data_IF_981004857453
#
_entry.id   IF_981004857453
#
_cell.length_a   1.000
_cell.length_b   1.000
_cell.length_c   1.000
_cell.angle_alpha   90.00
_cell.angle_beta   90.00
_cell.angle_gamma   90.00
#
_symmetry.space_group_name_H-M   'P 1'
#
loop_
_entity.id
_entity.type
_entity.pdbx_description
1 polymer ?
#
# COMPACT_ATOMS: atom_id res chain seq x y z
N UNK A 1 -36.64 -10.36 5.86
CA UNK A 1 -36.78 -9.43 4.28
C UNK A 1 -36.25 -9.66 3.14
N UNK A 2 -36.78 -9.89 2.30
CA UNK A 2 -35.91 -10.52 0.98
C UNK A 2 -35.31 -9.57 0.23
N UNK A 3 -33.42 -9.63 0.55
CA UNK A 3 -32.21 -8.64 0.02
C UNK A 3 -32.84 -8.08 -1.07
N UNK A 4 -32.59 -6.78 -1.26
CA UNK A 4 -32.45 -6.25 -2.65
C UNK A 4 -31.49 -6.32 -3.27
N UNK A 5 -31.25 -6.35 -4.44
CA UNK A 5 -29.98 -6.25 -5.32
C UNK A 5 -30.25 -6.03 -6.27
N UNK A 6 -29.56 -4.56 -6.58
CA UNK A 6 -29.41 -3.67 -7.59
C UNK A 6 -27.84 -3.99 -8.42
N UNK A 7 -28.60 -3.74 -9.40
CA UNK A 7 -27.29 -2.98 -10.77
C UNK A 7 -27.46 -2.51 -11.35
N UNK A 8 -26.73 -1.64 -12.09
CA UNK A 8 -26.97 -0.31 -12.73
C UNK A 8 -26.17 -0.69 -14.29
N UNK A 9 -26.38 -0.56 -15.45
CA UNK A 9 -26.17 -0.17 -16.81
C UNK A 9 -24.40 -0.15 -16.98
N UNK A 10 -23.48 -0.85 -17.35
CA UNK A 10 -22.25 -0.73 -17.63
C UNK A 10 -21.03 -0.87 -16.00
N UNK A 11 -22.21 -0.79 -15.02
CA UNK A 11 -21.64 -0.69 -13.46
C UNK A 11 -21.14 -2.03 -13.61
N UNK A 12 -19.61 -2.41 -13.08
CA UNK A 12 -19.22 -3.76 -12.62
C UNK A 12 -19.65 -4.23 -10.86
N UNK A 13 -20.44 -2.96 -10.21
CA UNK A 13 -21.00 -3.47 -8.69
C UNK A 13 -22.12 -3.99 -8.67
N UNK A 14 -22.72 -4.77 -7.64
CA UNK A 14 -23.36 -5.70 -7.19
C UNK A 14 -24.04 -4.78 -6.12
N UNK A 15 -25.06 -4.15 -5.90
CA UNK A 15 -25.57 -3.48 -4.65
C UNK A 15 -26.50 -4.62 -4.18
N UNK A 16 -26.03 -5.11 -2.76
CA UNK A 16 -27.06 -5.72 -1.95
C UNK A 16 -27.61 -4.78 -0.83
N UNK A 17 -29.04 -4.96 -0.60
CA UNK A 17 -29.51 -3.96 0.28
C UNK A 17 -30.61 -4.24 1.28
N UNK A 18 -31.03 -4.24 2.18
CA UNK A 18 -32.48 -4.71 3.21
C UNK A 18 -33.40 -3.96 2.92
N UNK A 19 -33.10 -2.91 2.21
CA UNK A 19 -34.11 -1.59 2.15
C UNK A 19 -33.78 -0.97 0.76
N UNK A 20 -35.15 -0.27 0.61
CA UNK A 20 -35.23 0.81 -0.61
C UNK A 20 -34.60 2.29 0.48
N UNK A 21 -33.79 2.85 -0.54
CA UNK A 21 -33.47 4.70 -0.11
C UNK A 21 -35.03 4.87 0.13
N UNK A 22 -34.73 6.06 1.99
CA UNK A 22 -35.97 6.45 2.17
C UNK A 22 -35.49 7.91 2.70
N UNK A 23 -36.32 8.68 2.71
CA UNK A 23 -36.71 10.38 3.50
C UNK A 23 -36.01 10.73 1.99
N UNK A 24 -35.16 11.60 2.74
CA UNK A 24 -34.44 12.74 1.66
C UNK A 24 -33.11 11.89 0.80
N UNK A 25 -33.30 10.77 0.93
CA UNK A 25 -31.95 9.71 0.31
C UNK A 25 -32.15 9.91 -0.99
N UNK A 26 -33.39 9.53 -1.89
CA UNK A 26 -33.67 9.53 -3.20
C UNK A 26 -33.26 10.51 -3.75
N UNK A 27 -33.31 11.98 -3.26
CA UNK A 27 -32.93 13.33 -3.60
C UNK A 27 -31.94 13.49 -3.76
N UNK A 28 -31.12 12.98 -2.48
CA UNK A 28 -29.61 13.06 -2.46
C UNK A 28 -28.59 12.52 -3.54
N UNK A 29 -29.05 10.92 -3.39
CA UNK A 29 -28.78 10.22 -4.69
C UNK A 29 -28.81 11.06 -5.79
N UNK A 30 -29.81 11.21 -6.35
CA UNK A 30 -30.21 11.68 -7.63
C UNK A 30 -29.12 12.96 -8.23
N UNK A 31 -29.52 13.86 -7.25
CA UNK A 31 -28.37 15.41 -7.16
C UNK A 31 -27.09 15.19 -7.28
N UNK A 32 -26.25 14.57 -6.43
CA UNK A 32 -24.99 13.73 -6.68
C UNK A 32 -24.24 13.00 -7.72
N UNK A 33 -25.25 12.14 -8.23
CA UNK A 33 -24.96 11.75 -9.44
C UNK A 33 -25.28 12.57 -10.76
N UNK A 34 -26.58 13.25 -10.48
CA UNK A 34 -26.37 14.17 -12.05
C UNK A 34 -25.27 15.49 -11.63
N UNK A 35 -24.65 15.82 -10.98
CA UNK A 35 -23.77 16.67 -9.83
C UNK A 35 -22.30 15.97 -10.72
N UNK A 36 -22.23 14.93 -10.15
CA UNK A 36 -21.23 14.06 -10.94
C UNK A 36 -21.01 13.61 -12.73
N UNK A 37 -22.45 13.37 -13.23
CA UNK A 37 -22.42 13.26 -14.91
C UNK A 37 -22.04 14.58 -14.94
N UNK A 38 -22.64 16.24 -15.02
CA UNK A 38 -22.01 16.99 -15.25
C UNK A 38 -20.90 17.84 -14.84
N UNK A 39 -19.53 16.75 -14.39
CA UNK A 39 -18.32 17.11 -14.01
C UNK A 39 -18.13 17.99 -12.87
N UNK A 40 -18.84 17.99 -11.52
CA UNK A 40 -18.48 18.73 -10.62
C UNK A 40 -17.37 18.11 -10.01
N UNK A 41 -16.41 18.81 -9.94
CA UNK A 41 -15.08 18.07 -8.89
C UNK A 41 -15.59 17.99 -7.44
N UNK A 42 -16.24 18.45 -7.02
CA UNK A 42 -16.52 19.15 -5.60
C UNK A 42 -17.84 18.74 -5.22
N UNK A 43 -18.45 17.73 -4.49
CA UNK A 43 -19.56 18.13 -3.47
C UNK A 43 -19.98 17.63 -2.12
N UNK A 44 -20.69 18.12 -1.18
CA UNK A 44 -21.03 17.80 0.02
C UNK A 44 -22.32 17.44 0.49
N UNK A 45 -22.43 16.39 0.73
CA UNK A 45 -23.37 15.26 1.61
C UNK A 45 -23.24 16.03 2.90
N UNK A 46 -24.32 16.42 3.36
CA UNK A 46 -24.75 17.00 5.06
C UNK A 46 -25.83 15.96 5.35
N UNK A 47 -25.62 15.61 6.60
CA UNK A 47 -26.61 14.46 7.30
C UNK A 47 -26.18 14.32 8.52
N UNK A 48 -27.12 14.15 9.31
CA UNK A 48 -26.93 13.74 11.01
C UNK A 48 -26.78 12.61 10.31
N UNK A 49 -26.32 12.10 11.80
CA UNK A 49 -25.64 10.76 12.38
C UNK A 49 -26.56 9.72 12.50
N UNK A 50 -26.78 8.52 12.16
CA UNK A 50 -27.91 7.98 11.10
C UNK A 50 -28.71 8.12 10.31
N UNK A 51 -28.42 9.18 9.40
CA UNK A 51 -28.94 9.16 7.84
C UNK A 51 -29.18 8.66 7.12
N UNK A 52 -28.30 7.63 7.13
CA UNK A 52 -27.51 6.82 5.80
C UNK A 52 -26.82 7.15 5.19
N UNK A 53 -26.34 7.95 5.65
CA UNK A 53 -25.15 8.59 4.16
C UNK A 53 -23.77 7.08 3.68
N UNK A 54 -23.66 6.31 4.52
CA UNK A 54 -23.14 4.99 3.99
C UNK A 54 -23.66 4.64 2.99
N UNK A 55 -25.14 4.45 3.36
CA UNK A 55 -26.32 3.60 1.82
C UNK A 55 -26.17 4.62 1.27
N UNK A 56 -26.37 5.96 1.08
CA UNK A 56 -26.69 7.01 -0.11
C UNK A 56 -25.43 6.53 -0.58
N UNK A 57 -23.74 6.71 -0.04
CA UNK A 57 -22.48 6.46 -1.13
C UNK A 57 -22.62 5.17 -1.53
N UNK A 58 -22.87 4.09 -1.12
CA UNK A 58 -23.18 2.89 -2.04
C UNK A 58 -23.68 2.92 -3.51
N UNK A 59 -25.19 3.66 -3.03
CA UNK A 59 -25.87 4.05 -4.13
C UNK A 59 -25.34 4.84 -5.62
N UNK A 60 -24.06 5.86 -5.24
CA UNK A 60 -23.36 6.49 -5.72
C UNK A 60 -22.08 5.67 -6.42
N UNK A 61 -21.50 4.41 -5.75
CA UNK A 61 -20.57 3.52 -5.82
C UNK A 61 -21.43 2.77 -7.14
N UNK A 62 -22.20 1.98 -6.55
CA UNK A 62 -23.11 1.44 -7.65
C UNK A 62 -23.64 1.90 -8.77
N UNK A 63 -23.85 3.18 -9.14
CA UNK A 63 -24.55 3.66 -10.25
C UNK A 63 -23.65 4.39 -11.55
N UNK A 64 -22.43 4.62 -10.66
CA UNK A 64 -21.18 5.27 -11.36
C UNK A 64 -20.22 4.61 -12.22
N UNK A 65 -20.14 3.35 -11.40
CA UNK A 65 -19.20 1.96 -11.59
C UNK A 65 -18.13 2.07 -12.12
N UNK A 66 -17.57 2.97 -11.20
CA UNK A 66 -16.33 3.40 -10.89
C UNK A 66 -15.55 2.45 -9.67
N UNK A 67 -13.95 2.57 -9.85
CA UNK A 67 -13.49 2.52 -8.14
C UNK A 67 -13.68 3.66 -7.28
N UNK A 68 -13.50 3.36 -5.96
CA UNK A 68 -13.85 4.38 -4.91
C UNK A 68 -12.86 4.27 -3.84
N UNK A 69 -12.35 5.03 -2.97
CA UNK A 69 -12.00 5.24 -1.55
C UNK A 69 -12.65 6.25 -1.10
N UNK A 70 -13.00 5.71 0.66
CA UNK A 70 -13.35 6.15 1.38
C UNK A 70 -12.51 6.73 2.03
N UNK A 71 -12.15 7.86 3.13
CA UNK A 71 -11.19 8.10 3.63
C UNK A 71 -12.15 8.20 5.32
N UNK A 72 -11.44 7.55 6.29
CA UNK A 72 -11.93 7.73 7.84
C UNK A 72 -10.88 8.33 8.46
N UNK A 73 -11.44 9.03 9.41
CA UNK A 73 -10.55 9.97 10.25
C UNK A 73 -10.27 9.02 11.27
N UNK A 74 -10.36 7.67 11.76
CA UNK A 74 -10.09 6.71 12.61
C UNK A 74 -10.03 5.49 12.12
N UNK A 75 -9.21 4.38 12.93
CA UNK A 75 -9.61 2.92 12.65
C UNK A 75 -10.75 2.77 12.71
N UNK A 76 -11.49 2.76 13.87
CA UNK A 76 -12.77 2.47 14.57
C UNK A 76 -14.26 2.88 13.14
N UNK A 77 -13.68 3.98 13.06
CA UNK A 77 -14.77 4.54 11.98
C UNK A 77 -14.70 3.75 10.31
N UNK A 78 -13.04 3.57 10.41
CA UNK A 78 -12.68 2.95 8.64
C UNK A 78 -13.24 1.56 9.02
N UNK A 79 -13.07 0.83 10.00
CA UNK A 79 -13.97 -0.39 10.58
C UNK A 79 -15.05 -0.84 10.72
N UNK A 80 -16.09 0.30 10.70
CA UNK A 80 -17.32 0.68 10.41
C UNK A 80 -17.69 0.25 8.86
N UNK A 81 -17.07 1.38 8.32
CA UNK A 81 -17.53 1.39 7.05
C UNK A 81 -17.48 0.63 6.03
N UNK A 82 -16.04 -0.56 6.33
CA UNK A 82 -15.70 -1.34 5.47
C UNK A 82 -16.48 -2.49 6.28
N UNK A 83 -16.97 -2.84 6.78
CA UNK A 83 -17.71 -3.61 7.91
C UNK A 83 -19.25 -3.32 6.54
N UNK A 84 -19.64 -2.04 6.78
CA UNK A 84 -20.81 -1.41 5.75
C UNK A 84 -20.92 -1.72 4.55
N UNK A 85 -19.67 -1.53 3.96
CA UNK A 85 -19.37 -1.98 2.48
C UNK A 85 -19.37 -2.95 2.35
N UNK A 86 -18.84 -3.93 2.97
CA UNK A 86 -18.97 -5.13 2.73
C UNK A 86 -20.65 -6.01 2.76
N UNK A 87 -20.96 -5.20 3.25
CA UNK A 87 -22.68 -6.00 3.71
C UNK A 87 -23.48 -5.54 1.89
N UNK A 88 -22.73 -4.30 1.50
CA UNK A 88 -23.89 -3.76 0.72
C UNK A 88 -22.59 -4.13 -0.71
N UNK A 89 -21.77 -4.73 -1.22
CA UNK A 89 -20.87 -5.23 -1.87
C UNK A 89 -20.36 -6.28 -1.68
N UNK A 90 -20.96 -7.51 -1.40
CA UNK A 90 -20.73 -8.79 -0.69
C UNK A 90 -19.66 -9.71 -2.14
N UNK A 91 -20.13 -9.07 -3.59
CA UNK A 91 -19.24 -9.98 -4.25
C UNK A 91 -18.37 -9.22 -5.07
N UNK A 92 -18.19 -7.71 -4.57
CA UNK A 92 -16.93 -6.92 -5.08
C UNK A 92 -16.11 -6.97 -4.38
N UNK A 93 -14.82 -6.35 -4.56
CA UNK A 93 -13.63 -6.17 -4.22
C UNK A 93 -13.38 -4.70 -2.72
N UNK A 94 -14.21 -5.21 -1.94
CA UNK A 94 -13.93 -4.60 -0.55
C UNK A 94 -12.83 -4.41 0.12
N UNK A 95 -12.14 -3.50 0.21
CA UNK A 95 -10.53 -3.62 0.60
C UNK A 95 -10.35 -2.54 2.03
N UNK A 96 -9.93 -2.95 2.88
CA UNK A 96 -9.38 -2.20 3.80
C UNK A 96 -7.68 -1.89 3.82
N UNK A 97 -7.84 -0.34 3.87
CA UNK A 97 -6.41 0.05 4.15
C UNK A 97 -5.85 0.99 5.17
N UNK A 98 -5.49 0.68 6.21
CA UNK A 98 -5.46 1.47 7.63
C UNK A 98 -4.44 0.87 8.13
N UNK A 99 -3.77 1.85 9.12
CA UNK A 99 -2.15 1.87 9.48
C UNK A 99 -1.57 -0.05 9.70
N UNK A 100 -0.58 -0.53 9.45
CA UNK A 100 -0.53 -1.89 9.86
C UNK A 100 0.33 -1.69 11.18
N UNK A 101 0.67 -0.61 11.92
CA UNK A 101 1.37 -0.72 13.45
C UNK A 101 0.23 -0.95 14.23
N UNK A 102 0.73 -1.67 15.51
CA UNK A 102 -0.54 -2.09 16.53
C UNK A 102 0.27 -0.94 17.77
N UNK A 103 1.79 -0.29 17.45
CA UNK A 103 2.63 0.64 17.87
C UNK A 103 3.66 1.09 16.81
N UNK A 104 3.37 2.34 17.07
CA UNK A 104 4.48 3.14 16.44
C UNK A 104 4.69 4.73 16.97
N UNK A 105 6.00 4.25 17.34
CA UNK A 105 6.94 5.31 17.82
C UNK A 105 7.76 5.69 16.57
N UNK A 106 7.64 7.03 15.82
CA UNK A 106 8.81 7.40 14.89
C UNK A 106 9.83 8.40 15.58
N UNK A 107 10.98 8.08 14.73
CA UNK A 107 12.27 8.53 15.03
C UNK A 107 12.00 9.79 15.42
N UNK A 108 12.90 10.47 16.52
CA UNK A 108 12.88 12.45 16.72
C UNK A 108 14.12 12.27 17.52
N UNK A 109 14.55 13.71 17.60
CA UNK A 109 15.35 14.49 17.97
C UNK A 109 15.25 15.40 18.90
N UNK A 110 15.45 15.50 20.18
CA UNK A 110 14.78 16.51 21.26
C UNK A 110 16.15 17.61 21.89
N UNK A 111 16.73 18.60 21.00
CA UNK A 111 17.61 19.14 21.07
C UNK A 111 18.12 19.54 22.37
N UNK A 112 16.92 19.72 23.38
CA UNK A 112 17.23 20.43 24.40
C UNK A 112 17.67 19.33 25.86
N UNK A 113 17.54 18.02 25.27
CA UNK A 113 17.73 16.81 25.83
C UNK A 113 18.83 16.27 25.49
N UNK A 114 19.17 16.41 24.13
CA UNK A 114 20.46 15.52 23.52
C UNK A 114 19.72 14.44 23.27
N UNK A 115 18.22 13.89 23.16
CA UNK A 115 18.08 12.76 23.36
C UNK A 115 17.31 12.28 21.56
N UNK A 116 17.91 11.50 21.51
CA UNK A 116 17.87 10.60 19.91
C UNK A 116 16.62 9.75 20.26
N UNK A 117 15.02 9.54 19.91
CA UNK A 117 14.58 8.92 20.07
C UNK A 117 14.67 8.08 18.78
N UNK A 118 14.62 6.09 19.06
CA UNK A 118 14.49 5.27 17.66
C UNK A 118 13.47 5.10 17.03
N UNK A 119 13.47 4.84 15.66
CA UNK A 119 11.87 4.38 15.40
C UNK A 119 11.65 3.07 15.92
N UNK A 120 11.01 3.21 16.67
CA UNK A 120 10.18 1.55 16.98
C UNK A 120 8.50 1.51 16.77
N UNK A 121 8.46 0.08 16.41
CA UNK A 121 7.55 -0.31 15.54
C UNK A 121 6.51 -1.72 15.75
N UNK A 122 5.31 -2.16 16.15
CA UNK A 122 5.04 -3.47 16.29
C UNK A 122 3.96 -3.62 15.02
N UNK A 123 4.32 -4.25 14.08
CA UNK A 123 3.46 -4.48 12.77
C UNK A 123 2.69 -5.13 13.20
N UNK A 124 1.42 -5.12 12.38
CA UNK A 124 0.58 -6.25 12.47
C UNK A 124 0.23 -6.69 11.29
N UNK A 125 0.51 -8.43 11.25
CA UNK A 125 0.96 -8.77 9.75
C UNK A 125 -0.67 -8.94 9.12
N UNK A 126 -1.40 -9.32 9.76
CA UNK A 126 -3.09 -9.46 9.31
C UNK A 126 -3.46 -8.22 8.02
N UNK A 127 -3.53 -7.17 9.12
CA UNK A 127 -3.64 -5.63 8.28
C UNK A 127 -2.74 -5.19 7.35
N UNK A 128 -1.20 -5.88 7.49
CA UNK A 128 0.02 -5.41 6.60
C UNK A 128 -1.01 -6.64 5.20
N UNK A 129 -1.47 -8.13 5.64
CA UNK A 129 -1.84 -8.69 4.12
C UNK A 129 -3.68 -7.76 3.59
N UNK A 130 -4.26 -6.94 4.40
CA UNK A 130 -5.03 -6.47 3.53
C UNK A 130 -5.00 -5.52 3.42
N UNK A 131 -3.63 -4.78 3.35
CA UNK A 131 -3.76 -3.55 2.30
C UNK A 131 -2.98 -3.75 1.38
N UNK A 132 -1.85 -4.79 1.09
CA UNK A 132 -0.98 -5.37 0.35
C UNK A 132 -2.61 -6.08 -0.94
N UNK A 133 -3.33 -6.83 -0.87
CA UNK A 133 -4.47 -6.69 -1.21
C UNK A 133 -5.67 -5.68 -1.33
N UNK A 134 -6.05 -4.86 -1.14
CA UNK A 134 -6.39 -3.51 -1.47
C UNK A 134 -5.38 -2.81 -2.50
N UNK A 135 -3.94 -2.55 -2.34
CA UNK A 135 -2.96 -2.46 -3.97
C UNK A 135 -3.13 -3.27 -4.96
N UNK A 136 -3.13 -4.53 -4.87
CA UNK A 136 -3.42 -5.26 -6.19
C UNK A 136 -5.13 -5.61 -6.52
N UNK A 137 -6.14 -5.54 -5.93
CA UNK A 137 -7.13 -4.91 -6.01
C UNK A 137 -7.59 -3.87 -7.08
N UNK A 138 -7.18 -2.53 -6.47
CA UNK A 138 -6.80 -1.02 -7.25
C UNK A 138 -6.39 -0.98 -8.50
N UNK A 139 -5.28 -1.95 -8.69
CA UNK A 139 -4.52 -2.34 -9.92
C UNK A 139 -4.85 -2.87 -11.02
N UNK A 140 -5.95 -4.63 -10.36
CA UNK A 140 -6.58 -4.90 -11.17
C UNK A 140 -8.03 -4.95 -11.18
N UNK A 141 -8.78 -4.17 -10.50
CA UNK A 141 -10.32 -4.66 -10.51
C UNK A 141 -11.23 -3.20 -10.80
N UNK A 142 -11.73 -2.98 -11.40
CA UNK A 142 -12.94 -1.51 -11.78
C UNK A 142 -13.94 -1.88 -10.95
N UNK A 143 -14.06 -2.73 -9.60
CA UNK A 143 -15.12 -2.80 -8.95
C UNK A 143 -14.39 -2.87 -7.57
N UNK A 144 -13.72 -1.95 -7.59
CA UNK A 144 -12.34 -1.63 -6.05
C UNK A 144 -13.26 -0.61 -5.19
N UNK A 145 -13.61 -0.92 -3.48
CA UNK A 145 -13.89 -0.07 -2.71
C UNK A 145 -12.81 -0.15 -1.87
N UNK A 146 -12.31 0.83 -1.64
CA UNK A 146 -11.11 1.00 -0.48
C UNK A 146 -11.22 1.73 1.04
N UNK A 147 -11.27 1.20 1.99
CA UNK A 147 -11.64 2.39 2.87
C UNK A 147 -10.39 2.38 3.88
N UNK A 148 -10.01 3.68 3.86
CA UNK A 148 -8.61 4.33 4.24
C UNK A 148 -8.98 5.48 5.57
N UNK A 149 -7.40 5.32 6.27
CA UNK A 149 -7.00 6.15 7.09
C UNK A 149 -5.67 7.06 6.76
N UNK A 150 -6.24 8.58 6.62
CA UNK A 150 -4.94 9.70 6.49
C UNK A 150 -3.78 9.13 6.98
N UNK A 151 -3.42 8.28 7.80
CA UNK A 151 -2.28 7.76 8.43
C UNK A 151 -1.59 6.79 7.44
N UNK A 152 -2.43 5.97 6.73
CA UNK A 152 -1.94 4.97 5.97
C UNK A 152 -1.88 5.17 4.67
N UNK A 153 -2.35 6.31 4.09
CA UNK A 153 -1.74 6.65 3.19
C UNK A 153 -0.44 6.31 2.14
N UNK A 154 0.51 7.19 3.63
CA UNK A 154 1.58 7.59 3.34
C UNK A 154 2.36 6.11 3.36
N UNK A 155 3.69 6.55 2.80
CA UNK A 155 4.93 5.38 3.31
C UNK A 155 4.84 3.52 2.29
N UNK A 156 4.47 4.24 1.29
CA UNK A 156 4.26 3.21 -0.06
C UNK A 156 5.39 3.21 -1.22
N UNK A 157 5.97 2.38 -1.96
CA UNK A 157 6.62 2.85 -3.28
C UNK A 157 5.99 3.20 -4.23
N UNK A 158 6.50 3.48 -5.00
CA UNK A 158 6.15 3.94 -6.38
C UNK A 158 5.17 2.71 -7.28
N UNK A 159 3.72 3.51 -7.75
CA UNK A 159 3.08 2.14 -8.18
C UNK A 159 3.23 1.66 -9.73
N UNK A 160 4.56 2.33 -10.14
CA UNK A 160 5.02 1.87 -11.83
C UNK A 160 6.00 0.87 -10.90
N UNK A 161 7.08 0.64 -9.77
CA UNK A 161 7.89 0.14 -9.33
C UNK A 161 7.35 -1.25 -9.12
N UNK A 162 5.89 -1.15 -8.39
CA UNK A 162 5.67 -2.17 -7.35
C UNK A 162 4.97 -3.17 -8.70
N UNK A 163 4.01 -2.47 -10.02
CA UNK A 163 3.88 -2.91 -11.04
C UNK A 163 4.75 -3.68 -12.10
N UNK A 164 5.70 -3.26 -12.04
CA UNK A 164 6.68 -3.90 -12.88
C UNK A 164 7.32 -4.79 -12.06
N UNK A 165 7.47 -4.51 -10.92
CA UNK A 165 8.07 -6.08 -10.27
C UNK A 165 7.06 -7.26 -10.24
N UNK A 166 5.89 -7.52 -10.13
CA UNK A 166 4.97 -8.54 -10.75
C UNK A 166 5.14 -9.53 -11.36
N UNK A 167 5.42 -10.94 -11.10
CA UNK A 167 5.64 -11.95 -11.73
C UNK A 167 4.60 -12.52 -11.84
N UNK A 168 4.16 -12.32 -13.68
CA UNK A 168 3.33 -13.20 -14.71
C UNK A 168 3.72 -14.84 -14.67
N UNK A 169 3.06 -15.57 -13.90
CA UNK A 169 3.54 -17.06 -14.60
C UNK A 169 1.82 -17.61 -15.30
N UNK A 170 2.69 -18.68 -16.87
CA UNK A 170 1.56 -19.38 -17.05
C UNK A 170 1.89 -20.04 -17.37
N UNK A 171 1.01 -21.71 -17.69
CA UNK A 171 1.39 -22.90 -17.84
C UNK A 171 2.13 -22.66 -18.80
N UNK A 172 3.46 -24.01 -19.35
CA UNK A 172 3.79 -23.47 -20.53
C UNK A 172 5.19 -22.58 -20.43
N UNK A 173 5.44 -21.50 -19.52
CA UNK A 173 6.56 -20.44 -19.48
C UNK A 173 7.41 -21.25 -19.42
N UNK A 174 8.75 -20.77 -20.41
CA UNK A 174 10.04 -21.37 -20.06
C UNK A 174 10.61 -20.52 -19.06
N UNK A 175 11.35 -20.85 -17.94
CA UNK A 175 11.81 -20.45 -16.84
C UNK A 175 12.58 -20.86 -16.07
N UNK A 176 14.35 -20.71 -16.00
CA UNK A 176 14.74 -21.57 -15.32
C UNK A 176 14.11 -21.42 -13.47
N UNK A 177 14.60 -22.37 -12.91
CA UNK A 177 14.12 -22.66 -11.25
C UNK A 177 14.96 -21.19 -10.07
N UNK A 178 16.39 -21.15 -10.91
CA UNK A 178 16.87 -20.53 -10.10
C UNK A 178 16.56 -18.88 -10.96
N UNK A 179 16.08 -18.84 -12.00
CA UNK A 179 15.54 -17.37 -12.20
C UNK A 179 14.27 -16.86 -11.57
N UNK A 180 12.82 -17.88 -11.15
CA UNK A 180 11.91 -17.67 -10.68
C UNK A 180 12.56 -17.40 -9.18
N UNK A 181 13.12 -18.66 -8.37
CA UNK A 181 13.87 -18.01 -7.31
C UNK A 181 14.35 -16.54 -7.28
N UNK A 182 15.06 -16.15 -8.12
CA UNK A 182 15.89 -14.49 -7.83
C UNK A 182 14.77 -13.61 -7.93
N UNK A 183 13.97 -14.02 -8.50
CA UNK A 183 13.23 -12.95 -8.90
C UNK A 183 11.45 -12.81 -7.85
N UNK A 184 11.78 -14.10 -6.80
CA UNK A 184 10.84 -13.95 -5.91
C UNK A 184 11.93 -13.15 -4.71
N UNK A 185 13.14 -13.08 -4.64
CA UNK A 185 13.93 -12.62 -3.56
C UNK A 185 14.10 -11.50 -3.68
N UNK A 186 14.09 -10.59 -5.49
CA UNK A 186 14.06 -9.55 -5.49
C UNK A 186 12.71 -8.85 -5.27
N UNK A 187 11.42 -9.10 -5.32
CA UNK A 187 10.32 -9.05 -5.06
C UNK A 187 9.85 -9.29 -3.20
N UNK A 188 11.11 -9.50 -2.34
CA UNK A 188 11.14 -9.50 -1.09
C UNK A 188 10.47 -10.76 -0.33
N UNK A 189 10.24 -11.76 -1.00
CA UNK A 189 9.69 -13.14 -0.20
C UNK A 189 10.85 -13.67 0.23
N UNK A 190 10.39 -13.88 1.34
CA UNK A 190 11.83 -15.22 2.03
C UNK A 190 11.59 -16.46 1.80
N UNK A 191 12.99 -17.09 1.56
CA UNK A 191 13.01 -18.37 1.45
C UNK A 191 12.81 -19.39 3.14
N UNK A 192 11.81 -20.04 3.09
CA UNK A 192 11.26 -20.55 3.99
C UNK A 192 11.05 -22.32 4.18
N UNK A 193 11.63 -22.93 4.56
CA UNK A 193 11.22 -24.43 3.92
C UNK A 193 10.55 -25.04 5.55
N UNK A 194 10.20 -24.62 6.45
CA UNK A 194 10.08 -25.21 7.88
C UNK A 194 8.61 -23.99 8.39
N UNK A 195 8.51 -22.75 8.29
CA UNK A 195 7.75 -21.91 8.29
C UNK A 195 7.46 -21.76 6.77
N UNK A 196 6.12 -21.84 6.30
CA UNK A 196 5.72 -21.72 5.54
C UNK A 196 4.57 -20.54 5.37
N UNK A 197 4.68 -19.06 5.45
CA UNK A 197 3.59 -18.51 6.11
C UNK A 197 3.95 -17.36 4.85
N UNK A 198 2.73 -16.39 5.10
CA UNK A 198 2.55 -15.42 3.68
C UNK A 198 3.98 -14.54 3.56
N UNK A 199 3.92 -14.21 2.63
CA UNK A 199 5.40 -13.56 1.61
C UNK A 199 6.69 -14.46 1.83
N UNK A 200 6.66 -15.52 2.18
CA UNK A 200 7.48 -16.78 2.19
C UNK A 200 7.20 -17.67 1.16
N UNK A 201 8.73 -18.40 0.59
CA UNK A 201 8.87 -19.24 -0.81
C UNK A 201 9.22 -20.66 -0.41
N UNK A 202 9.15 -21.40 -0.67
CA UNK A 202 9.63 -23.12 -0.52
C UNK A 202 10.32 -23.99 -2.15
N UNK A 203 11.14 -24.26 -1.95
CA UNK A 203 11.80 -25.11 -3.13
C UNK A 203 11.54 -26.65 -2.70
N UNK A 204 10.83 -27.68 -3.37
CA UNK A 204 11.10 -29.24 -2.79
C UNK A 204 11.74 -29.41 -4.31
N UNK A 205 12.26 -30.21 -4.78
CA UNK A 205 12.81 -30.29 -6.51
C UNK A 205 12.65 -29.55 -7.31
N UNK A 206 11.86 -30.14 -8.09
CA UNK A 206 11.23 -28.92 -9.79
C UNK A 206 9.79 -28.27 -8.58
N UNK A 207 9.24 -28.17 -7.42
CA UNK A 207 8.35 -27.97 -7.05
C UNK A 207 8.59 -26.24 -6.56
N UNK A 208 8.02 -25.48 -6.92
CA UNK A 208 8.40 -24.28 -6.01
C UNK A 208 6.90 -23.92 -5.06
N UNK A 209 6.36 -23.53 -4.16
CA UNK A 209 5.37 -23.41 -3.36
C UNK A 209 5.54 -21.93 -2.88
N UNK A 210 5.01 -20.86 -3.43
CA UNK A 210 4.60 -19.80 -2.90
C UNK A 210 3.97 -19.39 -2.07
N UNK A 211 3.83 -18.30 -0.57
CA UNK A 211 2.36 -18.13 -0.16
C UNK A 211 2.41 -16.32 -0.45
N UNK A 212 1.59 -16.04 -1.25
CA UNK A 212 1.08 -14.77 -1.36
C UNK A 212 0.96 -13.78 -0.50
N UNK A 213 1.67 -13.17 -0.47
CA UNK A 213 1.72 -11.75 0.87
C UNK A 213 0.06 -11.38 0.80
N UNK A 214 -0.87 -10.92 0.22
CA UNK A 214 -1.67 -10.40 -0.25
C UNK A 214 -2.80 -11.55 0.32
N UNK A 215 -2.50 -12.99 -0.30
CA UNK A 215 -3.54 -13.69 0.19
C UNK A 215 -3.97 -14.15 1.70
N UNK A 216 -5.04 -14.44 1.73
CA UNK A 216 -5.70 -14.58 3.64
C UNK A 216 -5.46 -16.06 3.27
N UNK A 217 -5.50 -16.87 2.76
CA UNK A 217 -5.92 -18.27 3.33
C UNK A 217 -5.00 -19.61 2.22
N UNK A 218 -4.60 -19.08 0.96
CA UNK A 218 -4.71 -20.05 -0.18
C UNK A 218 -2.87 -19.70 -0.51
N UNK A 219 -2.02 -20.64 -0.52
CA UNK A 219 -0.80 -20.42 -1.31
C UNK A 219 -0.44 -21.18 -2.87
N UNK A 220 0.24 -21.10 -3.34
CA UNK A 220 0.31 -21.41 -5.07
C UNK A 220 1.34 -22.49 -5.20
N UNK A 221 1.16 -23.25 -5.55
CA UNK A 221 2.28 -24.45 -6.34
C UNK A 221 2.38 -24.16 -7.93
N UNK A 222 3.73 -24.11 -8.21
CA UNK A 222 4.48 -24.02 -9.51
C UNK A 222 5.15 -25.78 -9.53
N UNK A 223 4.87 -26.09 -10.41
CA UNK A 223 5.48 -27.37 -11.00
C UNK A 223 6.16 -26.97 -11.98
N UNK A 224 7.60 -27.11 -11.69
CA UNK A 224 8.34 -27.60 -13.68
C UNK A 224 8.65 -28.73 -13.53
N UNK A 225 8.88 -29.21 -15.33
CA UNK A 225 9.77 -29.74 -15.55
C UNK A 225 10.88 -29.34 -16.63
N UNK A 226 12.32 -29.57 -15.59
CA UNK A 226 13.38 -28.68 -16.27
C UNK A 226 13.05 -27.26 -16.28
N UNK A 227 12.83 -26.49 -17.06
CA UNK A 227 12.52 -25.06 -17.29
C UNK A 227 11.42 -25.13 -17.76
N UNK A 228 10.40 -25.53 -17.79
CA UNK A 228 8.84 -25.57 -18.96
C UNK A 228 7.90 -25.73 -17.51
N UNK A 229 7.36 -24.47 -17.08
CA UNK A 229 6.46 -24.16 -16.21
C UNK A 229 4.94 -25.36 -16.85
N UNK A 230 4.63 -26.72 -16.23
CA UNK A 230 3.79 -27.89 -16.19
C UNK A 230 2.49 -27.27 -15.76
N UNK A 231 2.25 -26.57 -14.28
CA UNK A 231 1.65 -26.84 -13.71
C UNK A 231 0.96 -25.61 -12.67
N UNK A 232 -0.24 -25.13 -12.10
CA UNK A 232 -0.22 -24.02 -11.02
C UNK A 232 -1.23 -24.57 -10.84
N UNK A 233 -1.20 -24.57 -9.06
CA UNK A 233 -2.51 -25.02 -8.37
C UNK A 233 -2.08 -23.91 -7.01
N UNK A 234 -3.76 -23.47 -6.94
CA UNK A 234 -4.29 -22.83 -5.58
C UNK A 234 -4.29 -23.93 -4.56
N UNK A 235 -3.79 -23.53 -3.68
CA UNK A 235 -3.31 -25.36 -2.32
C UNK A 235 -3.89 -24.19 -0.65
N UNK A 236 -4.44 -25.61 -0.32
CA UNK A 236 -4.69 -24.79 1.14
C UNK A 236 -3.15 -25.39 1.81
N UNK A 237 -2.45 -24.07 2.75
CA UNK A 237 -1.02 -24.58 2.95
C UNK A 237 -0.76 -25.27 4.42
N UNK A 238 -1.60 -25.56 5.03
CA UNK A 238 -2.05 -26.81 6.41
C UNK A 238 -2.18 -27.89 5.93
N UNK A 239 -3.19 -27.96 4.96
CA UNK A 239 -3.45 -29.34 4.59
C UNK A 239 -2.33 -29.99 3.45
N UNK A 240 -2.21 -29.20 2.84
CA UNK A 240 -1.43 -29.49 1.45
C UNK A 240 -2.80 -29.83 0.13
N UNK A 241 -3.59 -29.47 0.78
CA UNK A 241 -4.84 -30.06 -0.99
C UNK A 241 -5.12 -28.99 -1.83
N UNK A 242 -4.87 -29.62 -2.95
CA UNK A 242 -5.36 -28.48 -4.06
C UNK A 242 -6.70 -27.93 -4.14
N UNK A 243 -6.97 -27.09 -4.41
CA UNK A 243 -8.23 -26.23 -4.04
C UNK A 243 -8.58 -26.33 -5.90
N UNK A 244 -7.32 -25.52 -6.72
CA UNK A 244 -7.62 -25.51 -8.07
C UNK A 244 -6.66 -25.40 -8.64
N UNK A 245 -6.40 -25.90 -9.87
CA UNK A 245 -6.11 -25.29 -11.16
C UNK A 245 -6.62 -24.69 -11.62
N UNK A 246 -5.11 -23.51 -11.94
CA UNK A 246 -5.11 -22.30 -13.13
C UNK A 246 -4.13 -21.98 -14.33
N UNK A 247 -4.33 -21.81 -15.08
CA UNK A 247 -3.73 -21.76 -16.32
C UNK A 247 -2.43 -20.72 -16.32
N UNK A 248 -2.83 -19.64 -15.48
CA UNK A 248 -2.53 -18.35 -15.19
C UNK A 248 -2.07 -17.61 -13.51
N UNK A 249 -1.48 -17.32 -13.26
CA UNK A 249 -0.90 -16.45 -12.04
C UNK A 249 0.15 -15.09 -12.01
N UNK A 250 -0.15 -14.68 -11.44
CA UNK A 250 0.23 -13.12 -10.78
C UNK A 250 0.90 -13.24 -9.50
N UNK A 251 1.79 -13.40 -9.17
CA UNK A 251 2.44 -13.11 -7.88
C UNK A 251 2.90 -11.66 -7.98
N UNK A 252 2.78 -10.71 -6.34
CA UNK A 252 2.87 -9.61 -6.19
C UNK A 252 3.67 -9.08 -5.71
N UNK A 253 4.96 -8.17 -5.41
CA UNK A 253 5.78 -7.92 -4.34
C UNK A 253 5.26 -8.11 -2.52
N UNK A 254 5.82 -9.07 -2.30
CA UNK A 254 5.99 -9.28 -0.68
C UNK A 254 5.80 -8.07 -0.01
N UNK A 255 6.45 -6.79 -0.68
CA UNK A 255 5.97 -4.96 0.29
C UNK A 255 5.59 -4.24 -0.29
N UNK A 256 5.00 -3.33 0.29
CA UNK A 256 5.00 -2.04 -0.35
C UNK A 256 6.11 -1.44 -1.12
N UNK A 257 7.31 -1.24 -0.55
CA UNK A 257 8.32 -1.04 -1.20
C UNK A 257 9.31 -2.03 -1.64
N UNK A 258 9.41 -1.98 -2.86
CA UNK A 258 10.32 -2.69 -3.47
C UNK A 258 10.65 -1.95 -4.61
N UNK A 259 12.02 -1.79 -5.31
CA UNK A 259 12.50 -1.21 -6.15
C UNK A 259 12.65 -1.74 -7.34
N UNK A 260 13.03 -2.02 -8.17
CA UNK A 260 14.17 -2.56 -9.62
C UNK A 260 15.73 -2.14 -9.32
N UNK A 261 16.27 -3.12 -9.40
CA UNK A 261 17.86 -3.47 -8.40
C UNK A 261 18.61 -2.23 -10.05
N UNK A 262 18.26 -1.88 -11.12
CA UNK A 262 18.64 -0.56 -11.23
C UNK A 262 18.34 0.51 -10.98
N UNK A 263 17.20 0.75 -10.46
CA UNK A 263 16.89 2.75 -9.80
C UNK A 263 17.48 2.06 -8.43
N UNK A 264 17.80 0.92 -7.82
CA UNK A 264 18.15 1.39 -6.22
C UNK A 264 19.74 1.16 -6.78
N UNK A 265 20.65 0.95 -7.53
CA UNK A 265 22.19 1.59 -7.92
C UNK A 265 21.62 2.77 -8.20
N UNK A 266 21.38 3.08 -9.07
CA UNK A 266 20.82 4.81 -9.39
C UNK A 266 20.61 5.30 -7.96
N UNK A 267 20.12 5.03 -7.40
CA UNK A 267 19.45 5.86 -5.47
C UNK A 267 20.62 5.87 -4.47
N UNK A 268 21.55 4.64 -4.79
CA UNK A 268 22.73 4.44 -3.62
C UNK A 268 24.13 5.80 -4.66
N UNK A 269 23.80 5.95 -5.83
CA UNK A 269 25.35 6.75 -6.14
C UNK A 269 24.42 8.42 -6.01
N UNK A 270 23.28 8.65 -6.09
CA UNK A 270 22.93 9.75 -5.83
C UNK A 270 22.88 10.14 -4.14
N UNK A 271 22.35 9.29 -3.21
CA UNK A 271 22.51 8.92 -1.85
C UNK A 271 24.41 9.53 -1.27
N UNK A 272 25.26 9.12 -2.11
CA UNK A 272 26.67 9.22 -1.93
C UNK A 272 26.94 10.65 -2.44
N UNK A 273 26.32 11.22 -3.33
CA UNK A 273 26.43 12.64 -3.73
C UNK A 273 26.33 13.36 -2.51
N UNK A 274 24.51 12.82 -2.16
CA UNK A 274 24.23 14.29 -0.99
C UNK A 274 24.70 13.92 0.13
N UNK A 275 25.41 12.93 0.32
CA UNK A 275 26.05 12.97 1.93
C UNK A 275 27.76 13.34 1.93
N UNK A 276 28.05 13.11 0.58
CA UNK A 276 29.47 14.53 0.30
C UNK A 276 29.30 15.92 0.87
N UNK A 277 28.04 16.02 -0.15
CA UNK A 277 28.00 17.74 0.12
C UNK A 277 27.57 17.51 1.37
N UNK A 278 26.96 17.61 2.06
CA UNK A 278 26.47 17.47 3.00
C UNK A 278 27.32 17.35 4.45
N UNK A 279 27.84 16.33 4.36
CA UNK A 279 29.20 16.12 5.38
C UNK A 279 30.21 17.52 5.28
N UNK A 280 30.22 18.13 3.73
CA UNK A 280 31.31 19.25 3.45
C UNK A 280 30.95 20.01 4.43
N UNK A 281 29.22 20.59 4.42
CA UNK A 281 28.67 21.81 5.01
C UNK A 281 29.03 21.58 6.33
N UNK A 282 28.66 20.36 7.26
CA UNK A 282 28.75 20.10 8.32
C UNK A 282 30.18 20.20 9.06
N UNK A 283 31.22 19.64 8.08
CA UNK A 283 32.74 19.90 8.50
C UNK A 283 33.00 21.39 8.52
N UNK A 284 32.67 22.05 6.92
CA UNK A 284 32.53 23.62 7.29
C UNK A 284 32.15 24.17 8.57
N UNK A 285 31.04 24.06 9.38
CA UNK A 285 30.33 24.85 10.32
C UNK A 285 31.04 24.04 11.52
N UNK A 286 32.14 23.49 11.80
CA UNK A 286 32.84 22.96 12.62
C UNK A 286 31.79 21.49 13.38
N UNK A 287 30.79 21.09 12.85
CA UNK A 287 29.91 20.00 13.76
C UNK A 287 30.35 18.75 13.05
N UNK A 288 31.38 18.39 13.44
CA UNK A 288 31.90 16.91 14.06
C UNK A 288 31.16 16.10 13.96
N UNK A 289 30.62 15.97 14.90
CA UNK A 289 29.58 14.85 15.57
C UNK A 289 28.38 14.56 14.57
N UNK A 290 27.76 15.86 13.79
CA UNK A 290 27.00 15.56 13.01
C UNK A 290 27.46 15.05 11.85
N UNK A 291 28.34 15.68 11.11
CA UNK A 291 29.04 15.08 10.06
C UNK A 291 29.30 13.22 10.29
N UNK A 292 30.14 12.85 11.42
CA UNK A 292 30.33 11.73 11.63
C UNK A 292 28.74 10.69 11.80
N UNK A 293 27.97 10.79 12.51
CA UNK A 293 26.62 10.23 12.88
C UNK A 293 26.01 10.21 11.33
N UNK A 294 25.48 11.22 10.49
CA UNK A 294 24.99 10.95 8.98
C UNK A 294 26.08 10.33 8.30
N UNK A 295 27.14 10.02 8.39
CA UNK A 295 27.83 9.49 7.58
C UNK A 295 27.59 7.76 7.97
N UNK A 296 27.76 7.35 9.51
CA UNK A 296 28.26 6.13 9.68
C UNK A 296 26.59 5.47 9.68
N UNK A 297 25.35 6.59 9.65
CA UNK A 297 24.10 5.79 9.78
C UNK A 297 24.21 5.53 7.99
N UNK A 298 24.79 6.35 7.26
CA UNK A 298 23.81 6.85 5.41
C UNK A 298 24.75 5.47 4.72
N UNK A 299 25.96 5.50 5.28
CA UNK A 299 27.00 4.09 4.34
C UNK A 299 26.21 2.88 5.18
N UNK A 300 25.84 2.31 6.36
CA UNK A 300 25.51 1.29 7.04
C UNK A 300 23.96 1.03 6.05
N UNK A 301 23.17 2.15 5.78
CA UNK A 301 22.16 2.00 5.40
C UNK A 301 22.02 1.99 3.59
N UNK A 302 23.00 2.48 2.98
CA UNK A 302 23.35 2.05 1.78
C UNK A 302 23.95 0.73 1.66
N UNK A 303 24.74 -0.30 2.21
CA UNK A 303 25.11 -1.36 2.58
C UNK A 303 23.77 -2.57 2.38
N UNK A 304 22.54 -2.19 3.20
CA UNK A 304 21.60 -2.70 3.52
C UNK A 304 20.48 -3.04 2.21
N UNK A 305 20.55 -1.43 1.55
CA UNK A 305 20.22 -0.98 0.09
C UNK A 305 20.91 -1.81 -1.02
N UNK A 306 22.24 -2.14 -0.72
CA UNK A 306 22.92 -2.95 -1.81
C UNK A 306 22.76 -4.13 -1.98
N UNK A 307 22.55 -4.83 -0.43
CA UNK A 307 22.89 -6.12 -0.09
C UNK A 307 20.87 -6.82 -0.29
N UNK A 308 20.00 -6.50 0.45
CA UNK A 308 19.04 -6.69 0.36
C UNK A 308 18.00 -5.69 -0.41
N UNK A 309 18.42 -4.71 -0.75
CA UNK A 309 17.35 -4.18 -1.88
C UNK A 309 16.47 -3.00 -0.60
N UNK A 310 16.46 -3.52 0.96
CA UNK A 310 15.74 -2.64 1.60
C UNK A 310 16.86 -1.99 3.39
N UNK A 311 16.55 -1.20 3.48
CA UNK A 311 16.72 0.06 4.85
C UNK A 311 15.78 0.19 5.95
N UNK A 312 16.04 -0.36 6.80
CA UNK A 312 15.11 0.35 8.15
C UNK A 312 14.92 1.80 8.03
N UNK A 313 13.71 2.59 7.49
CA UNK A 313 13.89 3.49 7.38
C UNK A 313 13.82 4.13 5.73
N UNK A 314 13.31 3.05 4.82
CA UNK A 314 13.55 3.27 3.55
C UNK A 314 12.98 4.45 2.94
N UNK A 315 11.94 5.03 3.94
CA UNK A 315 10.59 6.17 3.60
C UNK A 315 11.76 7.52 3.18
N UNK A 316 13.06 7.36 4.37
CA UNK A 316 13.61 8.98 4.12
C UNK A 316 14.62 8.67 2.88
N UNK A 317 14.58 7.93 1.74
CA UNK A 317 15.24 7.72 0.98
C UNK A 317 14.72 7.86 -0.70
N UNK A 318 13.14 8.01 -0.07
CA UNK A 318 12.12 8.22 -1.44
C UNK A 318 12.32 8.94 -2.35
N UNK A 319 12.90 10.36 -2.25
CA UNK A 319 13.20 11.05 -3.46
C UNK A 319 14.36 10.20 -4.11
N UNK A 320 15.03 9.78 -3.82
CA UNK A 320 16.43 8.98 -4.35
C UNK A 320 16.14 7.58 -5.41
N UNK A 321 14.84 7.19 -4.27
CA UNK A 321 14.25 5.75 -5.01
C UNK A 321 13.47 5.89 -6.05
N UNK A 322 12.48 6.77 -5.91
CA UNK A 322 11.33 7.26 -7.24
C UNK A 322 12.16 7.93 -7.96
N UNK A 323 13.60 8.72 -7.99
CA UNK A 323 14.10 9.76 -8.51
C UNK A 323 13.04 11.08 -9.03
N UNK A 324 12.30 11.50 -8.30
CA UNK A 324 11.80 12.43 -8.23
C UNK A 324 12.35 13.69 -8.26
N UNK A 325 12.16 14.89 -8.24
CA UNK A 325 12.71 16.25 -8.12
C UNK A 325 12.60 16.66 -6.85
N UNK A 326 13.56 17.21 -6.31
CA UNK A 326 13.41 18.10 -5.26
C UNK A 326 12.06 18.63 -4.78
N UNK A 327 11.50 18.79 -3.60
CA UNK A 327 10.23 19.33 -3.21
C UNK A 327 9.14 18.80 -4.12
N UNK A 328 8.90 17.82 -4.54
CA UNK A 328 7.73 16.53 -5.24
C UNK A 328 7.61 16.01 -4.19
N UNK A 329 5.78 15.74 -3.87
CA UNK A 329 5.38 15.00 -2.87
C UNK A 329 6.15 13.46 -3.38
N UNK A 330 6.32 12.88 -1.92
CA UNK A 330 6.86 10.93 -2.45
C UNK A 330 5.15 10.28 -2.69
N UNK A 331 5.33 9.33 -3.17
CA UNK A 331 4.34 8.62 -3.57
C UNK A 331 3.24 8.09 -2.40
N UNK A 332 2.19 8.11 -2.88
CA UNK A 332 1.08 7.98 -2.03
C UNK A 332 -0.02 6.82 -2.32
N UNK A 333 -1.13 6.46 -1.64
CA UNK A 333 -1.99 5.63 -2.09
C UNK A 333 -3.15 5.99 -2.90
N UNK A 334 -3.30 7.42 -3.05
CA UNK A 334 -3.84 8.13 -4.38
C UNK A 334 -3.17 7.98 -5.40
N UNK A 335 -1.73 7.79 -5.34
CA UNK A 335 -0.82 7.54 -6.99
C UNK A 335 -1.17 6.19 -7.32
N UNK A 336 -1.62 5.11 -6.60
CA UNK A 336 -2.13 4.17 -6.98
C UNK A 336 -3.86 3.94 -7.55
N UNK A 337 -4.69 4.90 -7.93
CA UNK A 337 -6.17 5.06 -7.58
C UNK A 337 -6.37 5.80 -9.48
N UNK A 338 -7.28 5.04 -10.10
CA UNK A 338 -7.28 5.22 -11.52
C UNK A 338 -7.70 6.64 -11.52
N UNK A 339 -7.69 7.52 -12.26
CA UNK A 339 -8.45 8.93 -12.85
C UNK A 339 -9.24 9.20 -12.63
N UNK A 340 -10.22 8.05 -12.69
CA UNK A 340 -11.72 8.37 -12.40
C UNK A 340 -12.45 7.40 -11.06
N UNK A 341 -11.43 7.26 -10.60
CA UNK A 341 -12.00 7.13 -9.06
C UNK A 341 -12.67 8.00 -8.34
N UNK A 342 -13.23 7.80 -7.40
CA UNK A 342 -14.26 8.72 -6.75
C UNK A 342 -14.00 8.34 -5.29
N UNK A 343 -13.58 9.82 -4.70
CA UNK A 343 -13.16 10.08 -3.26
C UNK A 343 -14.15 10.35 -2.67
N UNK A 344 -14.02 9.68 -1.41
CA UNK A 344 -15.42 10.07 -0.51
C UNK A 344 -14.48 10.63 1.07
N UNK A 345 -14.79 11.76 1.35
CA UNK A 345 -14.07 12.00 2.93
C UNK A 345 -14.86 12.18 3.76
N UNK A 346 -15.04 10.89 4.36
CA UNK A 346 -15.78 11.00 5.69
C UNK A 346 -15.94 11.93 6.54
N UNK A 347 -16.44 12.43 7.23
CA UNK A 347 -16.52 13.79 8.82
C UNK A 347 -15.55 14.78 7.96
N UNK A 348 -15.58 14.84 6.81
CA UNK A 348 -14.72 16.13 6.03
C UNK A 348 -14.33 17.25 6.30
N UNK A 349 -15.24 17.20 7.81
CA UNK A 349 -14.65 18.65 8.37
C UNK A 349 -13.33 18.48 9.43
N UNK A 350 -13.33 17.27 10.18
CA UNK A 350 -11.79 16.36 10.81
C UNK A 350 -10.90 16.51 9.83
N UNK A 351 -11.05 15.85 8.99
CA UNK A 351 -10.17 14.68 7.60
C UNK A 351 -9.47 16.32 7.13
N UNK A 352 -9.80 17.42 6.86
CA UNK A 352 -9.16 18.32 6.63
C UNK A 352 -7.79 18.38 7.37
N UNK A 353 -8.65 18.89 8.59
CA UNK A 353 -7.60 19.18 9.50
C UNK A 353 -6.55 18.13 9.94
N UNK A 354 -6.71 17.00 9.85
CA UNK A 354 -5.88 16.07 10.04
C UNK A 354 -4.81 15.57 8.81
N UNK A 355 -5.01 15.93 8.11
CA UNK A 355 -4.06 16.09 6.50
C UNK A 355 -2.96 16.96 6.49
N UNK A 356 -3.65 18.41 6.86
CA UNK A 356 -2.61 19.42 7.03
C UNK A 356 -1.61 19.21 8.34
N UNK A 357 -2.14 18.43 9.94
CA UNK A 357 -1.86 18.15 10.59
C UNK A 357 -0.82 17.46 10.43
N UNK A 358 -0.84 16.03 9.55
CA UNK A 358 0.73 14.95 9.50
C UNK A 358 1.31 15.82 8.47
N UNK A 359 1.19 16.41 7.32
CA UNK A 359 2.07 17.37 6.52
C UNK A 359 2.83 18.05 7.63
N UNK A 360 2.60 19.10 8.37
CA UNK A 360 3.40 19.92 9.67
C UNK A 360 3.86 19.18 10.04
N UNK A 361 3.66 18.45 11.13
CA UNK A 361 4.32 17.58 12.03
C UNK A 361 5.53 16.65 11.84
N UNK A 362 5.35 15.83 10.45
CA UNK A 362 6.25 15.32 9.54
C UNK A 362 7.37 15.97 9.28
N UNK A 363 6.95 17.46 8.91
CA UNK A 363 8.17 17.88 8.17
C UNK A 363 9.55 18.52 9.64
N UNK A 364 8.57 19.12 10.74
CA UNK A 364 8.59 19.94 11.13
C UNK A 364 10.06 19.05 12.05
N UNK A 365 9.62 17.43 12.34
CA UNK A 365 10.36 16.55 12.87
C UNK A 365 11.28 16.22 12.14
N UNK A 366 10.84 15.84 10.30
CA UNK A 366 12.40 15.51 9.93
C UNK A 366 12.94 16.89 9.60
N UNK A 367 13.12 18.16 9.49
CA UNK A 367 13.51 18.84 9.76
C UNK A 367 14.51 19.26 10.92
N UNK A 368 14.22 19.09 12.29
CA UNK A 368 15.12 18.61 12.86
C UNK A 368 16.33 17.37 12.90
N UNK A 369 15.88 16.26 12.23
CA UNK A 369 16.44 14.90 11.82
C UNK A 369 18.03 15.70 11.04
N UNK A 370 17.63 16.32 10.08
CA UNK A 370 18.00 16.71 9.12
C UNK A 370 19.22 17.98 9.90
N UNK A 371 19.04 18.90 10.44
CA UNK A 371 19.90 19.64 11.45
C UNK A 371 21.03 18.93 12.34
N UNK A 372 20.57 17.66 12.85
CA UNK A 372 21.36 17.42 13.87
C UNK A 372 22.14 16.39 13.35
N UNK A 373 22.32 16.30 11.63
CA UNK A 373 22.87 14.92 11.25
C UNK A 373 22.45 13.46 11.40
N UNK A 374 21.20 13.53 11.68
CA UNK A 374 20.40 12.26 11.85
C UNK A 374 19.90 11.68 10.03
N UNK A 375 19.52 12.47 9.80
CA UNK A 375 19.17 12.05 8.19
C UNK A 375 19.88 13.27 7.29
N UNK A 376 19.99 12.74 5.69
CA UNK A 376 19.82 13.28 4.47
C UNK A 376 18.63 14.68 4.42
N UNK A 377 19.27 15.77 3.88
CA UNK A 377 18.50 16.71 3.71
C UNK A 377 16.87 16.37 2.49
N UNK A 378 17.46 15.29 2.13
CA UNK A 378 16.39 14.56 1.06
C UNK A 378 15.29 13.58 1.78
N UNK A 379 15.57 13.65 3.16
CA UNK A 379 15.17 12.81 3.92
C UNK A 379 12.67 13.28 3.82
#
# INVERSE_FOLDING_TARGET
MSEIVKTFPGSPFELHAPYEPSGDQPQAIEELNEGLESGLAYQTLLGVTGSGKTFTMANIIARQGVPAIIMAPNKTLAAQLYSEMREFFPNNAVEYFVSYYDYYQPEAYVPSRDLFIEKDSAINEHIEQMRLSATKSILERRDTVIVATVSAIYGIGKPESYTQMRLIMRTGDLKSRQEFISQLVHMQYKRSEMDFARGTFRVRGDTIDVFPAEHAELAVRFELFDDELESIALFDPLTGRIVQKVPRFVIYPASHYVTPRDEIVRAIESIKEELRDRKKVFLDEGKLVEAQRLEQRTLFDLEMLDQVGFCKGIENYSRHLTGLAPGVAPPCLIDYLPKDCLMFFDESHVMMGQLGGMYRGDRSRKETLVLYGFRLPSA
#
